data_IF_656510313333
#
_entry.id   IF_656510313333
#
_cell.length_a   1.000
_cell.length_b   1.000
_cell.length_c   1.000
_cell.angle_alpha   90.00
_cell.angle_beta   90.00
_cell.angle_gamma   90.00
#
_symmetry.space_group_name_H-M   'P 1'
#
loop_
_entity.id
_entity.type
_entity.pdbx_description
1 polymer ?
#
# COMPACT_ATOMS: atom_id res chain seq x y z
N UNK A 1 45.92 11.17 -78.69
CA UNK A 1 47.36 11.08 -77.65
C UNK A 1 47.57 9.37 -77.32
N UNK A 2 48.67 8.94 -77.85
CA UNK A 2 50.07 8.69 -77.31
C UNK A 2 50.00 8.67 -75.81
N UNK A 3 50.62 7.83 -74.88
CA UNK A 3 51.15 6.62 -75.30
C UNK A 3 51.33 5.43 -74.16
N UNK A 4 52.09 4.49 -74.65
CA UNK A 4 52.49 3.35 -73.01
C UNK A 4 53.53 4.14 -73.12
N UNK A 5 54.03 3.75 -71.41
CA UNK A 5 55.39 3.52 -71.05
C UNK A 5 55.23 2.91 -70.44
N UNK A 6 56.48 1.44 -70.77
CA UNK A 6 57.21 0.23 -69.77
C UNK A 6 57.99 0.81 -68.79
N UNK A 7 57.87 -0.26 -67.52
CA UNK A 7 58.96 -0.71 -66.74
C UNK A 7 60.47 -0.19 -66.74
N UNK A 8 61.07 -0.06 -65.84
CA UNK A 8 62.54 0.21 -65.67
C UNK A 8 63.19 -0.22 -64.53
N UNK A 9 63.35 -1.63 -64.65
CA UNK A 9 64.12 -2.60 -63.27
C UNK A 9 65.40 -1.73 -63.25
N UNK A 10 66.16 -0.66 -62.56
CA UNK A 10 67.43 -0.55 -62.99
C UNK A 10 67.59 0.03 -61.40
N UNK A 11 66.80 0.66 -60.63
CA UNK A 11 67.77 1.50 -59.65
C UNK A 11 67.60 0.45 -58.27
N UNK A 12 67.46 -0.69 -58.27
CA UNK A 12 66.84 -1.32 -57.27
C UNK A 12 68.21 -1.59 -56.25
N UNK A 13 69.07 -2.16 -57.06
CA UNK A 13 70.13 -3.74 -57.00
C UNK A 13 71.04 -3.14 -56.97
N UNK A 14 71.55 -1.64 -56.01
CA UNK A 14 72.94 -1.26 -55.56
C UNK A 14 72.82 -0.72 -54.28
N UNK A 15 71.74 -0.43 -53.45
CA UNK A 15 71.40 -0.07 -51.83
C UNK A 15 71.03 -1.62 -51.09
N UNK A 16 71.02 -2.11 -51.10
CA UNK A 16 71.10 -3.72 -50.60
C UNK A 16 71.99 -4.24 -49.61
N UNK A 17 72.94 -4.37 -50.79
CA UNK A 17 74.63 -5.07 -49.63
C UNK A 17 74.68 -4.04 -48.73
N UNK A 18 74.78 -3.14 -48.23
CA UNK A 18 75.25 -2.12 -47.61
C UNK A 18 74.33 -2.40 -45.48
N UNK A 19 72.86 -2.95 -46.25
CA UNK A 19 71.80 -3.09 -44.99
C UNK A 19 72.36 -4.86 -44.25
N UNK A 20 72.89 -5.38 -45.07
CA UNK A 20 73.25 -6.62 -44.86
C UNK A 20 73.81 -7.46 -43.86
N UNK A 21 75.21 -6.50 -43.71
CA UNK A 21 76.26 -6.76 -42.40
C UNK A 21 75.94 -6.07 -40.94
N UNK A 22 75.01 -5.11 -41.01
CA UNK A 22 74.70 -4.84 -39.76
C UNK A 22 73.83 -5.99 -39.22
N UNK A 23 72.78 -6.42 -39.52
CA UNK A 23 71.77 -6.92 -38.89
C UNK A 23 71.50 -8.45 -38.47
N UNK A 24 73.35 -9.04 -38.74
CA UNK A 24 73.56 -10.22 -37.84
C UNK A 24 74.03 -9.90 -36.25
N UNK A 25 74.03 -9.02 -35.88
CA UNK A 25 74.95 -8.42 -34.67
C UNK A 25 73.99 -8.24 -33.53
N UNK A 26 72.51 -8.51 -33.48
CA UNK A 26 71.50 -7.90 -32.44
C UNK A 26 70.28 -8.95 -32.28
N UNK A 27 71.11 -9.89 -32.24
CA UNK A 27 69.49 -11.09 -31.94
C UNK A 27 70.08 -12.23 -30.90
N UNK A 28 70.56 -11.79 -30.03
CA UNK A 28 70.87 -12.79 -28.66
C UNK A 28 70.74 -12.65 -27.44
N UNK A 29 69.93 -11.89 -27.60
CA UNK A 29 68.94 -11.41 -26.17
C UNK A 29 68.25 -12.11 -25.62
N UNK A 30 68.04 -12.98 -24.85
CA UNK A 30 66.77 -13.83 -24.58
C UNK A 30 65.40 -12.84 -24.67
N UNK A 31 64.56 -12.97 -25.20
CA UNK A 31 63.59 -12.13 -24.70
C UNK A 31 62.90 -12.77 -23.50
N UNK A 32 62.56 -11.79 -22.55
CA UNK A 32 61.89 -12.32 -21.29
C UNK A 32 60.78 -12.99 -21.62
N UNK A 33 60.56 -14.35 -21.29
CA UNK A 33 59.16 -15.00 -21.20
C UNK A 33 58.10 -14.27 -20.60
N UNK A 34 57.14 -13.43 -21.48
CA UNK A 34 56.12 -13.06 -20.26
C UNK A 34 55.00 -13.71 -20.03
N UNK A 35 55.19 -14.26 -18.77
CA UNK A 35 53.98 -14.90 -18.03
C UNK A 35 52.69 -14.66 -18.06
N UNK A 36 52.02 -14.73 -19.29
CA UNK A 36 50.49 -14.16 -19.04
C UNK A 36 50.17 -15.07 -17.72
N UNK A 37 49.64 -14.82 -16.72
CA UNK A 37 49.24 -15.09 -15.69
C UNK A 37 47.59 -15.01 -16.40
N UNK A 38 47.53 -16.82 -16.37
CA UNK A 38 46.13 -17.34 -17.47
C UNK A 38 44.75 -16.40 -15.56
N UNK A 39 44.12 -15.86 -16.17
CA UNK A 39 42.96 -15.60 -15.16
C UNK A 39 42.46 -16.47 -13.77
N UNK A 40 42.73 -16.45 -12.92
CA UNK A 40 42.12 -17.79 -11.75
C UNK A 40 40.42 -17.73 -12.07
N UNK A 41 40.17 -19.17 -12.13
CA UNK A 41 38.66 -18.75 -12.47
C UNK A 41 38.12 -18.34 -11.84
N UNK A 42 37.18 -17.28 -12.26
CA UNK A 42 36.51 -16.41 -11.31
C UNK A 42 35.58 -17.33 -10.61
N UNK A 43 35.47 -17.67 -9.27
CA UNK A 43 34.37 -18.60 -8.85
C UNK A 43 33.54 -18.08 -9.16
N UNK A 44 32.27 -19.28 -9.53
CA UNK A 44 31.43 -19.54 -10.04
C UNK A 44 30.39 -18.51 -9.29
N UNK A 45 29.85 -17.61 -8.97
CA UNK A 45 28.89 -17.01 -8.17
C UNK A 45 28.01 -17.88 -8.04
N UNK A 46 27.66 -18.48 -6.57
CA UNK A 46 26.73 -19.96 -6.05
C UNK A 46 25.39 -18.75 -6.55
N UNK A 47 24.39 -19.06 -7.82
CA UNK A 47 23.27 -18.50 -7.29
C UNK A 47 22.81 -18.60 -6.50
N UNK A 48 22.65 -18.13 -6.15
CA UNK A 48 20.82 -18.35 -4.52
C UNK A 48 19.74 -18.48 -5.81
N UNK A 49 19.04 -19.81 -5.21
CA UNK A 49 17.90 -19.90 -5.74
C UNK A 49 16.64 -18.66 -5.95
N UNK A 50 15.68 -18.46 -6.99
CA UNK A 50 14.72 -17.34 -6.65
C UNK A 50 14.23 -17.34 -5.35
N UNK A 51 13.49 -16.46 -4.65
CA UNK A 51 12.90 -16.62 -3.38
C UNK A 51 11.83 -15.07 -3.22
N UNK A 52 10.50 -15.30 -3.11
CA UNK A 52 9.73 -14.46 -2.87
C UNK A 52 9.89 -13.14 -1.36
N UNK A 53 10.11 -12.15 -1.72
CA UNK A 53 10.51 -11.13 -0.53
C UNK A 53 9.81 -11.37 0.67
N UNK A 54 8.54 -11.92 0.41
CA UNK A 54 7.29 -12.34 1.46
C UNK A 54 6.59 -13.40 1.11
N UNK A 55 6.15 -14.28 2.41
CA UNK A 55 5.10 -14.76 1.89
C UNK A 55 3.53 -15.42 2.16
N UNK A 56 3.56 -14.16 3.14
CA UNK A 56 2.45 -13.68 3.45
C UNK A 56 2.36 -11.97 3.94
N UNK A 57 1.14 -11.72 3.79
CA UNK A 57 1.32 -9.99 4.00
C UNK A 57 0.26 -9.44 4.39
N UNK A 58 -0.52 -9.12 5.46
CA UNK A 58 -1.77 -7.70 5.58
C UNK A 58 -1.59 -6.75 5.11
N UNK A 59 -2.65 -6.13 3.89
CA UNK A 59 -2.48 -4.60 2.73
C UNK A 59 -3.99 -4.25 3.21
N UNK A 60 -4.10 -3.16 3.47
CA UNK A 60 -5.76 -2.34 3.81
C UNK A 60 -6.52 -2.22 2.52
N UNK A 61 -7.56 -1.58 2.68
CA UNK A 61 -8.43 -1.69 1.11
C UNK A 61 -7.52 -0.38 0.49
N UNK A 62 -7.41 -0.20 -0.54
CA UNK A 62 -6.82 0.98 -1.33
C UNK A 62 -5.76 1.49 -1.05
N UNK A 63 -4.52 0.43 -0.16
CA UNK A 63 -3.06 0.48 -0.25
C UNK A 63 -2.50 -0.28 -1.11
N UNK A 64 -1.32 0.06 -1.44
CA UNK A 64 -0.30 -0.50 -2.23
C UNK A 64 1.01 -0.50 -1.32
N UNK A 65 1.36 -1.85 -1.72
CA UNK A 65 2.41 -2.54 -1.45
C UNK A 65 3.39 -2.97 -2.62
N UNK A 66 4.64 -3.41 -2.35
CA UNK A 66 5.45 -3.85 -3.73
C UNK A 66 6.13 -5.29 -3.46
N UNK A 67 5.80 -6.63 -3.74
CA UNK A 67 6.26 -7.68 -4.01
C UNK A 67 7.65 -8.09 -4.74
N UNK A 68 8.46 -9.00 -4.64
CA UNK A 68 9.78 -8.93 -4.99
C UNK A 68 10.25 -10.24 -5.39
N UNK A 69 10.45 -11.16 -6.44
CA UNK A 69 11.28 -12.02 -6.28
C UNK A 69 12.65 -11.85 -6.39
N UNK A 70 13.19 -11.54 -5.08
CA UNK A 70 15.12 -12.00 -5.19
C UNK A 70 15.64 -12.74 -6.10
N UNK A 71 16.67 -12.90 -6.79
CA UNK A 71 17.52 -13.83 -7.48
C UNK A 71 16.89 -13.76 -8.68
N UNK A 72 15.83 -13.56 -9.22
CA UNK A 72 15.13 -13.61 -10.72
C UNK A 72 15.57 -12.17 -11.16
N UNK A 73 15.51 -12.15 -12.32
CA UNK A 73 15.53 -11.16 -13.68
C UNK A 73 13.58 -10.14 -13.53
N UNK A 74 14.11 -9.21 -13.57
CA UNK A 74 12.40 -8.14 -13.13
C UNK A 74 11.54 -8.27 -14.06
N UNK A 75 12.18 -8.28 -15.90
CA UNK A 75 11.41 -8.59 -16.66
C UNK A 75 11.08 -9.83 -17.14
N UNK A 76 11.16 -10.77 -16.74
CA UNK A 76 11.37 -12.62 -16.78
C UNK A 76 10.08 -12.42 -15.85
N UNK A 77 9.98 -11.95 -14.70
CA UNK A 77 8.93 -12.77 -13.91
C UNK A 77 7.66 -11.85 -14.29
N UNK A 78 6.20 -12.55 -14.56
CA UNK A 78 4.69 -12.73 -14.83
C UNK A 78 4.39 -12.56 -13.24
N UNK A 79 3.64 -11.36 -12.91
CA UNK A 79 3.09 -11.54 -11.50
C UNK A 79 1.19 -11.81 -12.29
N UNK A 80 0.53 -12.42 -11.25
CA UNK A 80 -0.80 -12.94 -10.92
C UNK A 80 -1.67 -12.90 -10.01
N UNK A 81 -2.73 -12.49 -9.92
CA UNK A 81 -3.82 -12.90 -8.63
C UNK A 81 -4.76 -13.68 -9.07
N UNK A 82 -5.01 -14.70 -7.85
CA UNK A 82 -6.31 -15.49 -7.83
C UNK A 82 -7.47 -15.13 -7.76
N UNK A 83 -7.62 -13.69 -7.37
CA UNK A 83 -9.08 -13.04 -7.63
C UNK A 83 -8.16 -11.39 -7.88
N UNK A 84 -8.73 -10.77 -8.62
CA UNK A 84 -8.15 -9.79 -9.09
C UNK A 84 -9.55 -8.27 -7.85
N UNK A 85 -10.68 -9.01 -7.94
CA UNK A 85 -11.72 -8.58 -6.85
C UNK A 85 -10.91 -8.32 -5.58
N UNK A 86 -10.43 -8.86 -4.95
CA UNK A 86 -10.36 -8.65 -4.01
C UNK A 86 -8.45 -8.14 -3.89
N UNK A 87 -7.17 -8.47 -4.64
CA UNK A 87 -6.38 -8.33 -4.69
C UNK A 87 -5.60 -7.60 -5.85
N UNK A 88 -5.38 -6.61 -6.29
CA UNK A 88 -4.57 -6.70 -8.11
C UNK A 88 -3.33 -6.77 -7.53
N UNK A 89 -2.46 -6.97 -8.61
CA UNK A 89 -0.86 -6.69 -9.05
C UNK A 89 -0.87 -6.79 -9.97
N UNK A 90 0.01 -5.37 -10.38
CA UNK A 90 0.48 -4.78 -12.02
C UNK A 90 2.09 -5.45 -11.99
N UNK A 91 2.49 -5.53 -13.72
CA UNK A 91 3.46 -5.73 -14.26
C UNK A 91 4.66 -6.01 -13.13
N UNK A 92 5.25 -4.63 -12.35
CA UNK A 92 6.45 -4.40 -11.71
C UNK A 92 6.28 -5.20 -10.15
N UNK A 93 5.26 -5.49 -9.91
CA UNK A 93 4.59 -6.33 -8.55
C UNK A 93 4.10 -5.46 -7.71
N UNK A 94 3.58 -4.50 -7.95
CA UNK A 94 3.09 -3.53 -6.87
C UNK A 94 1.55 -4.19 -7.05
N UNK A 95 1.33 -4.93 -5.51
CA UNK A 95 -0.25 -5.55 -5.37
C UNK A 95 -1.53 -3.97 -4.56
N UNK A 96 -2.48 -4.15 -5.38
CA UNK A 96 -3.32 -2.99 -4.59
C UNK A 96 -4.40 -3.83 -3.79
N UNK A 97 -4.52 -3.63 -2.48
CA UNK A 97 -6.13 -4.37 -1.96
C UNK A 97 -7.00 -3.36 -2.43
N UNK A 98 -8.34 -4.67 -3.16
CA UNK A 98 -9.50 -3.77 -3.42
C UNK A 98 -10.58 -4.61 -2.53
N UNK A 99 -10.83 -5.58 -2.15
CA UNK A 99 -11.96 -5.63 -1.34
C UNK A 99 -11.31 -6.50 0.06
N UNK A 100 -12.29 -6.56 1.39
CA UNK A 100 -11.35 -7.97 2.41
C UNK A 100 -11.71 -8.96 2.08
N UNK A 101 -10.46 -10.31 1.96
CA UNK A 101 -10.64 -11.54 1.93
C UNK A 101 -9.33 -11.75 1.82
N UNK A 102 -9.22 -12.98 1.52
CA UNK A 102 -7.67 -13.95 1.26
C UNK A 102 -7.30 -13.84 0.59
N UNK A 103 -6.16 -13.41 -0.49
CA UNK A 103 -5.86 -14.28 -1.41
C UNK A 103 -4.80 -14.82 -1.83
N UNK A 104 -4.55 -15.97 -3.13
CA UNK A 104 -3.06 -15.66 -3.04
C UNK A 104 -2.57 -14.73 -4.29
N UNK A 105 -1.35 -14.63 -4.33
CA UNK A 105 -0.87 -13.44 -5.52
C UNK A 105 0.62 -14.34 -5.80
N UNK A 106 0.99 -14.72 -7.15
CA UNK A 106 1.92 -15.73 -7.38
C UNK A 106 2.48 -15.04 -8.59
N UNK A 107 4.03 -15.41 -8.64
CA UNK A 107 4.63 -15.16 -9.33
C UNK A 107 5.31 -15.88 -10.48
N UNK A 108 5.65 -15.97 -11.03
CA UNK A 108 5.96 -16.80 -12.74
C UNK A 108 6.85 -16.50 -13.10
N UNK A 109 8.43 -17.22 -12.84
CA UNK A 109 10.09 -17.26 -13.26
C UNK A 109 10.32 -18.53 -13.96
N UNK A 110 10.94 -18.42 -14.92
CA UNK A 110 11.12 -19.98 -15.30
C UNK A 110 10.57 -20.91 -15.10
N UNK A 111 9.56 -21.23 -15.38
CA UNK A 111 7.97 -21.83 -15.27
C UNK A 111 7.89 -22.66 -13.74
N UNK A 112 8.68 -21.77 -12.79
CA UNK A 112 7.96 -22.00 -11.65
C UNK A 112 6.92 -21.03 -11.00
N UNK A 113 6.58 -21.77 -10.26
CA UNK A 113 4.74 -20.81 -9.59
C UNK A 113 5.54 -20.05 -8.52
N UNK A 114 5.53 -19.30 -7.61
CA UNK A 114 5.96 -18.59 -6.27
C UNK A 114 4.94 -18.04 -6.00
N UNK A 115 4.32 -18.15 -4.44
CA UNK A 115 2.86 -17.91 -4.11
C UNK A 115 3.27 -17.45 -2.65
N UNK A 116 2.49 -15.59 -2.63
CA UNK A 116 2.46 -15.27 -1.37
C UNK A 116 0.82 -14.99 -0.69
N UNK A 117 0.51 -15.09 0.13
CA UNK A 117 -1.02 -14.98 0.64
C UNK A 117 -1.15 -13.48 1.27
N UNK A 118 -1.93 -13.29 0.49
CA UNK A 118 -2.66 -11.96 0.80
C UNK A 118 -3.66 -11.83 1.80
N UNK A 119 -3.75 -11.30 2.89
CA UNK A 119 -4.69 -11.18 3.72
C UNK A 119 -5.35 -9.55 3.67
N UNK A 120 -6.51 -9.01 3.66
CA UNK A 120 -7.25 -7.77 3.44
C UNK A 120 -8.01 -7.36 3.94
N UNK A 121 -7.85 -6.97 5.26
CA UNK A 121 -8.97 -6.95 6.50
C UNK A 121 -10.06 -6.68 6.35
N UNK A 122 -11.37 -6.84 6.62
CA UNK A 122 -12.38 -6.15 6.74
C UNK A 122 -12.70 -4.80 7.41
N UNK A 123 -13.14 -3.55 7.20
CA UNK A 123 -12.85 -2.30 7.32
C UNK A 123 -14.41 -2.31 8.09
N UNK A 124 -14.29 -1.63 9.28
CA UNK A 124 -15.86 -1.89 10.49
C UNK A 124 -15.60 -0.40 10.75
N UNK A 125 -16.57 0.43 11.55
CA UNK A 125 -16.89 1.62 12.37
C UNK A 125 -16.95 0.75 14.00
N UNK A 126 -16.30 1.86 14.68
CA UNK A 126 -15.85 1.71 15.99
C UNK A 126 -17.27 1.07 16.82
N UNK A 127 -18.72 1.71 16.39
CA UNK A 127 -19.77 1.71 17.32
C UNK A 127 -20.49 2.00 15.57
N UNK A 128 -22.10 0.88 15.84
CA UNK A 128 -22.93 1.60 14.88
C UNK A 128 -24.39 2.09 15.65
N UNK A 129 -24.40 2.26 16.82
CA UNK A 129 -25.45 3.02 17.88
C UNK A 129 -24.67 4.29 18.66
N UNK A 130 -24.43 4.92 19.61
CA UNK A 130 -24.55 5.90 20.66
C UNK A 130 -25.46 6.74 20.64
N UNK A 131 -25.67 7.12 21.76
CA UNK A 131 -26.02 7.84 22.80
C UNK A 131 -25.33 8.85 23.53
N UNK A 132 -25.45 10.43 23.01
CA UNK A 132 -24.86 11.41 23.67
C UNK A 132 -25.53 12.51 24.01
N UNK A 133 -24.90 12.93 25.21
CA UNK A 133 -25.66 14.28 25.37
C UNK A 133 -25.56 15.19 24.69
N UNK A 134 -26.63 16.69 24.77
CA UNK A 134 -26.82 17.91 23.85
C UNK A 134 -25.43 18.31 24.53
N UNK A 135 -24.67 19.26 23.85
CA UNK A 135 -23.68 19.63 23.99
C UNK A 135 -22.28 19.07 24.14
N UNK A 136 -22.50 17.73 24.07
CA UNK A 136 -21.16 16.83 24.46
C UNK A 136 -21.04 16.14 22.84
N UNK A 137 -19.36 15.66 23.31
CA UNK A 137 -18.73 14.83 22.01
C UNK A 137 -18.69 13.37 22.22
N UNK A 138 -18.21 12.95 20.88
CA UNK A 138 -18.12 11.37 20.69
C UNK A 138 -17.08 11.42 19.55
N UNK A 139 -15.85 10.40 19.61
CA UNK A 139 -15.60 10.13 18.54
C UNK A 139 -15.81 9.08 17.95
N UNK A 140 -16.07 8.89 16.08
CA UNK A 140 -16.16 7.41 15.72
C UNK A 140 -15.27 7.67 14.90
N UNK A 141 -14.58 6.35 15.20
CA UNK A 141 -13.31 5.92 13.90
C UNK A 141 -13.62 5.26 12.74
N UNK A 142 -12.87 4.28 11.92
CA UNK A 142 -12.97 3.40 11.05
C UNK A 142 -11.87 2.33 11.42
N UNK A 143 -12.02 1.46 12.20
CA UNK A 143 -11.09 0.23 12.51
C UNK A 143 -10.50 -0.63 10.43
N UNK A 144 -9.19 -1.03 10.74
CA UNK A 144 -8.34 -1.23 9.48
C UNK A 144 -8.25 -0.37 7.97
N UNK A 145 -9.29 0.99 8.50
CA UNK A 145 -9.46 1.87 7.22
C UNK A 145 -7.92 2.61 6.57
N UNK A 146 -7.81 2.86 5.23
CA UNK A 146 -6.42 3.48 5.36
C UNK A 146 -7.16 4.59 4.13
N UNK A 147 -5.57 5.35 4.14
CA UNK A 147 -6.22 7.01 3.60
C UNK A 147 -7.01 8.08 4.29
N UNK A 148 -7.79 8.52 3.62
CA UNK A 148 -8.96 9.79 4.30
C UNK A 148 -10.04 9.04 3.96
N UNK A 149 -11.04 9.59 4.97
CA UNK A 149 -12.21 9.03 5.26
C UNK A 149 -13.21 10.21 5.62
N UNK A 150 -14.48 10.70 4.58
CA UNK A 150 -15.13 11.58 4.38
C UNK A 150 -16.30 10.86 5.60
N UNK A 151 -16.88 12.36 6.01
CA UNK A 151 -17.83 11.88 7.40
C UNK A 151 -18.87 12.97 7.06
N UNK A 152 -20.44 12.83 6.72
CA UNK A 152 -21.75 13.38 7.01
C UNK A 152 -22.56 13.22 8.00
N UNK A 153 -23.23 13.81 8.44
CA UNK A 153 -24.39 13.87 8.79
C UNK A 153 -25.70 13.78 8.37
N UNK A 154 -26.84 13.17 8.54
CA UNK A 154 -27.85 13.13 7.68
C UNK A 154 -28.70 14.39 8.26
N UNK A 155 -28.77 14.86 9.41
CA UNK A 155 -29.47 15.60 10.02
C UNK A 155 -28.21 16.63 10.78
N UNK A 156 -27.92 18.14 10.24
CA UNK A 156 -26.70 18.58 11.17
C UNK A 156 -27.32 19.53 12.18
N UNK A 157 -28.93 19.37 12.12
CA UNK A 157 -29.38 20.55 13.66
C UNK A 157 -29.46 19.39 15.03
N UNK A 158 -29.69 17.97 14.54
CA UNK A 158 -29.59 17.10 15.77
C UNK A 158 -28.39 16.73 16.19
N UNK A 159 -27.07 16.63 14.58
CA UNK A 159 -25.80 16.25 15.66
C UNK A 159 -24.85 16.59 14.34
N UNK A 160 -23.58 17.33 14.17
CA UNK A 160 -22.34 17.49 13.43
C UNK A 160 -21.23 16.35 13.73
N UNK A 161 -20.20 16.33 12.47
CA UNK A 161 -19.57 15.66 12.54
C UNK A 161 -18.14 15.90 11.89
N UNK A 162 -17.23 16.21 12.17
CA UNK A 162 -15.99 16.49 11.76
C UNK A 162 -15.20 16.00 10.97
N UNK A 163 -13.96 16.48 10.44
CA UNK A 163 -13.18 15.45 9.44
C UNK A 163 -13.02 14.60 9.93
N UNK A 164 -12.30 14.82 11.32
CA UNK A 164 -11.76 13.82 12.37
C UNK A 164 -12.61 12.63 12.56
N UNK A 165 -14.11 12.71 12.26
CA UNK A 165 -15.00 11.94 13.41
C UNK A 165 -15.94 12.46 14.39
N UNK A 166 -15.37 13.29 14.85
CA UNK A 166 -16.11 13.40 16.40
C UNK A 166 -17.10 14.86 15.79
N UNK A 167 -18.21 13.96 16.78
CA UNK A 167 -19.81 13.97 16.95
C UNK A 167 -19.83 15.32 17.93
N UNK A 168 -20.55 15.88 17.57
CA UNK A 168 -21.05 16.93 18.66
C UNK A 168 -22.59 16.86 18.03
N UNK A 169 -23.24 16.54 19.64
CA UNK A 169 -24.96 16.66 19.92
C UNK A 169 -24.97 18.03 20.19
N UNK A 170 -26.14 18.12 18.93
CA UNK A 170 -26.39 19.93 18.92
C UNK A 170 -27.91 20.03 19.72
N UNK A 171 -29.19 19.06 19.09
CA UNK A 171 -30.43 19.14 19.42
C UNK A 171 -30.93 17.65 19.78
N UNK A 172 -31.95 17.29 20.92
CA UNK A 172 -32.28 16.27 20.92
C UNK A 172 -33.40 15.77 19.77
N UNK A 173 -32.94 14.02 19.63
CA UNK A 173 -33.59 13.55 18.58
C UNK A 173 -32.86 12.43 17.49
N UNK A 174 -32.52 12.08 16.68
CA UNK A 174 -32.13 10.75 15.99
C UNK A 174 -30.90 11.39 14.66
N UNK A 175 -30.40 10.68 14.49
CA UNK A 175 -29.52 11.26 13.34
C UNK A 175 -28.61 10.16 12.93
N UNK A 176 -27.87 10.15 11.86
CA UNK A 176 -26.90 9.00 11.16
C UNK A 176 -25.96 9.91 10.46
N UNK A 177 -24.98 9.58 10.98
CA UNK A 177 -23.46 9.58 10.84
C UNK A 177 -23.21 8.85 9.68
N UNK A 178 -22.77 8.94 8.32
CA UNK A 178 -21.78 8.22 7.20
C UNK A 178 -20.35 8.23 6.99
N UNK A 179 -19.35 7.08 7.36
CA UNK A 179 -18.58 7.67 6.95
C UNK A 179 -18.47 6.89 5.85
N UNK A 180 -17.24 7.45 4.99
CA UNK A 180 -17.29 7.25 3.78
C UNK A 180 -15.58 6.93 3.13
N UNK A 181 -14.80 5.68 3.43
CA UNK A 181 -13.71 5.38 3.04
C UNK A 181 -13.51 4.70 1.65
N UNK A 182 -12.90 4.77 0.59
CA UNK A 182 -12.24 3.74 -0.38
C UNK A 182 -13.81 3.77 -1.07
N UNK A 183 -14.72 4.53 -1.37
CA UNK A 183 -16.00 4.44 -1.85
C UNK A 183 -16.81 3.39 -1.30
N UNK A 184 -16.03 3.14 0.28
CA UNK A 184 -17.38 1.97 0.61
C UNK A 184 -18.28 2.79 2.00
N UNK A 185 -19.14 2.73 2.17
CA UNK A 185 -19.70 3.52 2.86
C UNK A 185 -19.90 3.00 4.43
N UNK A 186 -19.89 3.37 5.46
CA UNK A 186 -20.13 2.97 6.89
C UNK A 186 -21.30 3.79 7.60
N UNK A 187 -22.30 3.55 8.57
CA UNK A 187 -23.05 4.06 9.41
C UNK A 187 -23.24 4.20 10.92
N UNK A 188 -23.80 5.16 11.65
CA UNK A 188 -23.58 4.84 13.14
C UNK A 188 -24.74 5.84 13.42
N UNK A 189 -25.89 5.24 14.42
CA UNK A 189 -27.09 5.84 14.77
C UNK A 189 -26.76 6.86 15.84
N UNK A 190 -26.89 8.01 15.84
CA UNK A 190 -26.72 8.76 16.92
C UNK A 190 -28.30 9.44 17.77
N UNK A 191 -28.52 9.23 19.00
CA UNK A 191 -29.35 9.74 19.70
C UNK A 191 -28.86 10.47 20.71
N UNK A 192 -29.29 11.86 20.54
CA UNK A 192 -29.29 13.02 21.43
C UNK A 192 -29.88 13.15 22.51
N UNK A 193 -29.95 13.15 23.61
CA UNK A 193 -31.12 13.22 24.57
C UNK A 193 -30.17 14.70 25.63
N UNK A 194 -31.45 14.89 26.23
CA UNK A 194 -30.83 16.04 27.07
C UNK A 194 -30.74 15.46 28.63
N UNK A 195 -30.18 16.05 29.45
CA UNK A 195 -29.73 15.07 30.29
C UNK A 195 -30.81 16.21 31.34
N UNK A 196 -31.26 17.35 31.30
CA UNK A 196 -31.77 18.30 31.98
C UNK A 196 -33.03 17.71 31.84
N UNK A 197 -33.84 17.31 30.68
CA UNK A 197 -35.06 16.80 31.14
C UNK A 197 -34.76 15.37 31.64
N UNK A 198 -34.19 14.45 31.37
CA UNK A 198 -33.96 13.06 31.39
C UNK A 198 -34.11 13.52 33.31
N UNK A 199 -33.58 14.14 33.98
CA UNK A 199 -33.25 15.00 35.22
C UNK A 199 -34.88 15.13 35.82
N UNK A 200 -35.18 16.38 35.26
CA UNK A 200 -36.82 16.69 35.62
C UNK A 200 -38.21 15.22 34.75
N UNK A 201 -38.23 14.75 34.11
CA UNK A 201 -38.19 13.63 34.36
C UNK A 201 -38.51 12.85 35.53
N UNK A 202 -37.35 12.14 35.69
CA UNK A 202 -36.94 11.39 36.89
C UNK A 202 -37.86 12.15 38.60
N UNK A 203 -37.14 13.69 38.79
CA UNK A 203 -37.83 14.37 39.92
C UNK A 203 -39.88 14.08 40.00
N UNK A 204 -40.38 14.38 38.51
CA UNK A 204 -41.77 14.64 39.02
C UNK A 204 -41.76 13.25 39.07
N UNK A 205 -41.34 12.06 38.60
CA UNK A 205 -41.65 10.22 38.80
C UNK A 205 -41.45 9.91 39.89
N UNK A 206 -40.73 10.84 41.01
CA UNK A 206 -40.16 10.69 42.19
C UNK A 206 -41.23 11.58 43.40
N UNK A 207 -41.81 13.05 42.80
CA UNK A 207 -42.35 14.07 43.86
C UNK A 207 -44.18 12.75 43.26
N UNK A 208 -44.33 12.31 42.76
CA UNK A 208 -45.79 11.76 41.86
C UNK A 208 -45.85 10.04 42.89
N UNK A 209 -44.92 9.33 43.17
CA UNK A 209 -44.12 8.24 43.98
C UNK A 209 -44.46 8.72 45.50
N UNK A 210 -44.15 9.81 45.63
CA UNK A 210 -44.36 10.47 47.37
C UNK A 210 -45.14 11.12 47.66
N UNK A 211 -46.33 11.50 46.96
CA UNK A 211 -47.18 12.14 47.25
C UNK A 211 -48.22 11.09 47.49
N UNK A 212 -48.09 9.54 46.41
CA UNK A 212 -48.94 8.79 46.76
C UNK A 212 -48.88 8.01 47.89
N UNK A 213 -47.72 7.53 48.64
CA UNK A 213 -46.93 7.28 49.70
C UNK A 213 -47.85 7.74 50.77
N UNK A 214 -47.87 9.26 50.83
CA UNK A 214 -48.29 10.22 51.78
C UNK A 214 -50.15 10.50 51.76
N UNK A 215 -50.36 9.61 50.79
CA UNK A 215 -51.96 10.12 50.72
C UNK A 215 -52.24 11.20 50.00
N UNK A 216 -51.79 11.94 49.87
CA UNK A 216 -51.63 13.62 48.95
C UNK A 216 -53.00 13.18 48.19
N UNK A 217 -53.87 13.99 48.41
CA UNK A 217 -54.80 14.16 46.92
C UNK A 217 -55.14 15.62 46.02
N UNK A 218 -54.72 16.18 45.47
CA UNK A 218 -54.43 17.04 44.48
C UNK A 218 -56.22 17.48 44.34
N UNK A 219 -55.50 18.90 45.10
CA UNK A 219 -57.65 19.64 45.34
C UNK A 219 -57.42 20.45 43.81
N UNK A 220 -59.00 19.01 43.75
CA UNK A 220 -59.59 19.79 42.02
C UNK A 220 -59.86 21.44 42.50
N UNK A 221 -59.23 22.61 41.72
CA UNK A 221 -59.45 23.90 40.81
C UNK A 221 -60.14 23.62 39.82
N UNK A 222 -61.65 23.51 40.13
CA UNK A 222 -62.63 23.73 39.30
C UNK A 222 -62.43 25.13 39.05
N UNK A 223 -61.94 25.56 37.97
CA UNK A 223 -62.00 27.04 37.31
C UNK A 223 -63.53 27.78 37.11
N UNK A 224 -64.44 27.94 37.61
CA UNK A 224 -65.71 28.69 37.47
C UNK A 224 -65.19 29.65 35.75
#
# INVERSE_FOLDING_TARGET
MKKKTTTNHTCFRNRLISWLLVITLLFSAPMPVQVFSVPAPVAAATIKPPKLSKTSAVIKIGQKSRLYLNNAVSTQVTWGSENEQIVTVNKSGYITGVNNGTVKIYAIYKNRKYTCRITVPKVSISNTSVSIYVGKKVSLKLDNAYGTTSWKSSDKSVATVSSSGQITGKKTGKTIITATNQRITYTCTINVVDLNKKTDDAIDALIVTARKEIGYREKRTESV
#
